data_IF_810009815161
#
_entry.id   IF_810009815161
#
_cell.length_a   1.000
_cell.length_b   1.000
_cell.length_c   1.000
_cell.angle_alpha   90.00
_cell.angle_beta   90.00
_cell.angle_gamma   90.00
#
_symmetry.space_group_name_H-M   'P 1'
#
loop_
_entity.id
_entity.type
_entity.pdbx_description
1 polymer ?
#
# COMPACT_ATOMS: atom_id res chain seq x y z
N UNK A 1 -1.37 -2.78 18.76
CA UNK A 1 -0.84 -1.69 17.83
C UNK A 1 0.65 -2.23 17.23
N UNK A 2 1.69 -2.42 18.07
CA UNK A 2 3.18 -3.17 16.82
C UNK A 2 2.96 -3.73 16.35
N UNK A 3 2.11 -4.71 15.58
CA UNK A 3 2.07 -5.63 14.67
C UNK A 3 1.61 -4.60 13.00
N UNK A 4 1.12 -3.74 13.22
CA UNK A 4 -0.08 -3.07 12.20
C UNK A 4 1.20 -2.21 12.29
N UNK A 5 1.97 -1.59 12.75
CA UNK A 5 3.08 -0.65 12.57
C UNK A 5 4.47 -1.40 11.60
N UNK A 6 4.84 -2.27 12.18
CA UNK A 6 5.85 -3.36 11.11
C UNK A 6 4.91 -3.63 10.11
N UNK A 7 3.73 -3.81 9.60
CA UNK A 7 3.41 -4.19 8.38
C UNK A 7 3.24 -2.59 7.46
N UNK A 8 2.86 -1.78 7.87
CA UNK A 8 3.35 -0.59 7.36
C UNK A 8 5.11 -0.44 6.79
N UNK A 9 5.90 -0.18 7.62
CA UNK A 9 6.89 -0.46 7.21
C UNK A 9 7.39 -1.15 6.28
N UNK A 10 7.49 -2.63 6.39
CA UNK A 10 7.26 -3.62 5.10
C UNK A 10 7.06 -3.15 3.72
N UNK A 11 5.73 -2.65 3.88
CA UNK A 11 4.93 -2.45 2.30
C UNK A 11 5.77 -1.28 2.19
N UNK A 12 6.37 -0.36 2.97
CA UNK A 12 6.95 1.07 2.68
C UNK A 12 8.47 0.78 2.10
N UNK A 13 8.97 0.45 2.63
CA UNK A 13 10.67 -0.78 2.12
C UNK A 13 10.29 -0.82 0.92
N UNK A 14 9.32 -1.85 0.61
CA UNK A 14 8.93 -2.65 -0.33
C UNK A 14 8.88 -1.58 -1.63
N UNK A 15 8.00 -0.71 -1.68
CA UNK A 15 7.78 0.34 -2.41
C UNK A 15 9.17 1.15 -2.79
N UNK A 16 10.20 1.38 -1.32
CA UNK A 16 11.43 2.15 -1.66
C UNK A 16 12.48 1.36 -2.36
N UNK A 17 12.10 -0.21 -2.53
CA UNK A 17 13.29 -0.77 -2.96
C UNK A 17 13.27 -0.82 -4.56
N UNK A 18 13.91 0.08 -5.26
CA UNK A 18 14.42 -0.08 -6.43
C UNK A 18 14.53 -1.47 -7.11
N UNK A 19 13.63 -2.13 -8.08
CA UNK A 19 13.90 -3.02 -8.72
C UNK A 19 14.04 -2.53 -10.30
N UNK A 20 14.88 -2.45 -11.44
CA UNK A 20 14.86 -2.00 -12.25
C UNK A 20 14.12 -2.18 -13.72
N UNK A 21 13.14 -2.97 -13.24
CA UNK A 21 11.93 -2.48 -14.63
C UNK A 21 10.44 -2.50 -14.21
N UNK A 22 10.03 -2.67 -12.41
CA UNK A 22 9.17 -2.06 -11.92
C UNK A 22 8.44 -0.39 -12.32
N UNK A 23 7.26 -0.55 -13.12
CA UNK A 23 7.14 1.41 -13.61
C UNK A 23 6.28 1.55 -12.05
N UNK A 24 6.18 0.72 -11.58
CA UNK A 24 5.05 0.97 -9.97
C UNK A 24 6.24 0.97 -8.78
N UNK A 25 7.59 0.92 -8.77
CA UNK A 25 8.39 1.38 -7.99
C UNK A 25 9.08 2.24 -8.28
N UNK A 26 9.91 3.22 -7.36
CA UNK A 26 10.29 4.19 -7.74
C UNK A 26 11.88 3.42 -8.13
N UNK A 27 12.79 3.92 -9.25
CA UNK A 27 14.08 4.00 -9.70
C UNK A 27 14.98 4.13 -8.92
N UNK A 28 16.46 3.77 -9.00
CA UNK A 28 17.75 4.15 -8.13
C UNK A 28 17.51 6.01 -7.64
N UNK A 29 17.78 6.17 -9.35
CA UNK A 29 17.68 7.82 -9.73
C UNK A 29 16.64 8.75 -8.79
N UNK A 30 15.33 8.25 -8.64
CA UNK A 30 14.36 8.80 -8.06
C UNK A 30 15.14 8.39 -6.76
N UNK A 31 14.77 7.62 -6.16
CA UNK A 31 15.34 7.99 -4.60
C UNK A 31 16.58 8.38 -3.92
N UNK A 32 17.93 8.10 -5.05
CA UNK A 32 18.86 8.82 -4.76
C UNK A 32 18.85 10.71 -4.84
N UNK A 33 17.72 10.99 -5.74
CA UNK A 33 17.11 12.34 -5.81
C UNK A 33 16.06 12.82 -4.77
N UNK A 34 15.58 12.06 -4.12
CA UNK A 34 14.69 12.25 -3.59
C UNK A 34 15.53 12.32 -1.68
N UNK A 35 16.62 11.55 -1.53
CA UNK A 35 17.84 11.95 -0.18
C UNK A 35 18.18 13.00 -0.40
N UNK A 36 18.75 13.36 -1.44
CA UNK A 36 19.20 14.69 -1.43
C UNK A 36 18.43 15.42 -1.66
N UNK A 37 17.60 16.15 -1.91
CA UNK A 37 16.45 16.80 -1.64
C UNK A 37 16.20 16.77 -0.25
N UNK A 38 15.79 15.81 0.31
CA UNK A 38 15.54 15.85 2.24
C UNK A 38 17.03 16.18 3.01
N UNK A 39 18.09 15.74 2.10
CA UNK A 39 19.39 16.61 2.92
C UNK A 39 19.27 18.21 2.59
N UNK A 40 18.99 17.81 1.61
CA UNK A 40 19.40 19.99 1.32
C UNK A 40 18.40 20.66 2.09
N UNK A 41 17.49 20.14 2.38
CA UNK A 41 16.17 20.71 2.97
C UNK A 41 15.85 21.02 4.68
N UNK A 42 16.51 19.72 5.28
CA UNK A 42 16.53 19.87 6.67
C UNK A 42 17.98 19.15 7.46
N UNK A 43 19.32 19.14 6.49
CA UNK A 43 20.36 18.92 7.14
C UNK A 43 20.32 17.69 7.54
N UNK A 44 19.92 16.46 6.91
CA UNK A 44 19.75 15.00 7.50
C UNK A 44 21.35 14.31 7.39
N UNK A 45 22.09 14.25 7.79
CA UNK A 45 23.45 13.82 7.70
C UNK A 45 22.91 12.38 8.24
N UNK A 46 22.19 11.93 8.70
CA UNK A 46 21.96 10.62 8.68
C UNK A 46 21.41 9.56 7.77
N UNK A 47 21.99 8.57 7.62
CA UNK A 47 21.92 7.54 6.42
C UNK A 47 20.50 6.56 6.94
N UNK A 48 20.25 6.62 8.77
CA UNK A 48 19.20 5.96 8.87
C UNK A 48 17.74 7.03 9.52
N UNK A 49 17.38 7.95 9.01
CA UNK A 49 16.64 8.61 8.64
C UNK A 49 15.06 7.34 8.47
N UNK A 50 14.21 7.15 9.50
CA UNK A 50 13.05 6.68 9.52
C UNK A 50 12.79 6.78 8.14
N UNK A 51 12.53 5.65 7.88
CA UNK A 51 11.56 5.66 6.31
C UNK A 51 10.26 5.93 5.86
N UNK A 52 9.49 6.08 7.85
CA UNK A 52 7.98 6.07 7.92
C UNK A 52 7.84 7.99 8.21
N UNK A 53 9.44 8.20 8.79
CA UNK A 53 9.35 10.06 9.07
C UNK A 53 8.95 10.75 7.63
N UNK A 54 10.13 10.23 6.41
CA UNK A 54 10.52 10.29 5.41
C UNK A 54 8.73 10.14 4.79
N UNK A 55 8.30 9.36 4.32
CA UNK A 55 6.93 9.13 4.02
C UNK A 55 6.11 10.09 4.01
N UNK A 56 6.08 10.22 5.84
CA UNK A 56 4.98 11.08 6.87
C UNK A 56 5.23 12.92 6.50
N UNK A 57 6.34 12.89 6.04
CA UNK A 57 6.71 14.69 5.47
C UNK A 57 6.16 14.69 4.17
N UNK A 58 6.82 13.87 3.84
CA UNK A 58 6.40 13.79 1.91
C UNK A 58 5.17 14.06 1.90
N UNK A 59 3.86 13.41 2.47
CA UNK A 59 3.06 13.44 2.54
C UNK A 59 2.00 13.95 3.01
N UNK A 60 3.08 15.03 4.24
CA UNK A 60 2.16 16.07 4.56
C UNK A 60 2.23 17.19 3.89
N UNK A 61 3.35 17.15 2.94
CA UNK A 61 3.39 18.58 1.67
C UNK A 61 3.16 18.10 0.64
N UNK A 62 2.33 16.76 0.35
CA UNK A 62 1.84 16.79 -1.06
C UNK A 62 0.40 16.98 -0.26
N UNK A 63 -0.50 16.83 0.36
CA UNK A 63 -1.67 17.45 0.97
C UNK A 63 -1.81 18.94 1.23
N UNK A 64 -0.91 19.84 1.21
CA UNK A 64 -0.61 21.06 1.51
C UNK A 64 -0.56 21.81 -0.35
N UNK A 65 -0.02 21.42 -0.79
CA UNK A 65 0.67 21.97 -2.14
C UNK A 65 0.34 20.89 -3.45
N UNK A 66 0.02 20.01 -3.62
CA UNK A 66 0.03 19.06 -4.85
C UNK A 66 -1.94 18.88 -4.74
N UNK A 67 -2.19 18.40 -6.25
CA UNK A 67 -3.27 17.66 -6.23
C UNK A 67 -3.51 16.26 -5.83
N UNK A 68 -4.40 15.79 -4.63
CA UNK A 68 -4.16 14.30 -4.23
C UNK A 68 -5.15 13.92 -4.49
N UNK A 69 -6.02 14.04 -5.82
CA UNK A 69 -7.70 13.57 -5.63
C UNK A 69 -6.68 12.19 -6.65
N UNK A 70 -5.96 11.67 -7.19
CA UNK A 70 -5.58 10.62 -7.58
C UNK A 70 -4.70 9.43 -6.46
N UNK A 71 -4.42 10.22 -5.39
CA UNK A 71 -4.02 9.65 -4.21
C UNK A 71 -5.21 8.72 -3.26
N UNK A 72 -6.43 10.46 -3.35
CA UNK A 72 -7.77 9.76 -2.74
C UNK A 72 -8.25 8.50 -3.47
N UNK A 73 -7.94 8.60 -4.57
CA UNK A 73 -8.53 7.39 -5.49
C UNK A 73 -7.52 5.91 -4.85
N UNK A 74 -6.47 5.81 -5.21
CA UNK A 74 -6.11 5.00 -5.07
C UNK A 74 -6.26 4.37 -3.41
N UNK A 75 -6.49 5.51 -2.49
CA UNK A 75 -6.82 5.22 -1.24
C UNK A 75 -8.30 4.62 -1.22
N UNK A 76 -8.98 4.66 -1.96
CA UNK A 76 -10.10 4.12 -1.68
C UNK A 76 -10.15 2.66 -2.51
N UNK A 77 -9.66 2.74 -3.83
CA UNK A 77 -9.81 1.02 -4.04
C UNK A 77 -8.88 0.36 -3.09
N UNK A 78 -7.86 0.64 -2.14
CA UNK A 78 -6.79 0.21 -1.60
C UNK A 78 -7.83 -0.32 -0.70
N UNK A 79 -8.92 0.79 0.45
CA UNK A 79 -10.04 0.14 1.41
C UNK A 79 -10.67 -0.45 1.12
N UNK A 80 -11.70 -0.11 -0.43
CA UNK A 80 -12.59 -1.23 -0.75
C UNK A 80 -12.04 -2.84 -1.00
N UNK A 81 -10.71 -2.48 -1.42
CA UNK A 81 -10.15 -3.99 -2.13
C UNK A 81 -9.95 -4.67 -0.46
N UNK A 82 -9.70 -4.43 0.73
CA UNK A 82 -9.24 -4.66 1.86
C UNK A 82 -10.66 -5.02 2.58
N UNK A 83 -11.98 -4.76 2.38
CA UNK A 83 -12.81 -4.56 2.92
C UNK A 83 -13.08 -5.97 2.26
N UNK A 84 -13.68 -5.90 0.84
CA UNK A 84 -14.16 -7.00 0.51
C UNK A 84 -13.03 -8.41 0.83
N UNK A 85 -11.63 -8.67 1.20
CA UNK A 85 -10.86 -9.66 1.29
C UNK A 85 -11.33 -10.03 2.41
N UNK A 86 -11.72 -9.27 3.65
CA UNK A 86 -12.35 -9.74 4.95
C UNK A 86 -13.93 -10.33 4.79
N UNK A 87 -14.30 -9.74 3.66
CA UNK A 87 -16.05 -10.08 3.27
C UNK A 87 -16.17 -11.31 2.78
N UNK A 88 -15.21 -11.70 2.36
CA UNK A 88 -14.81 -12.84 1.27
C UNK A 88 -14.40 -13.95 2.63
N UNK A 89 -13.64 -13.86 3.29
CA UNK A 89 -13.12 -14.33 4.41
C UNK A 89 -14.08 -14.87 5.36
N UNK A 90 -14.85 -13.90 5.65
CA UNK A 90 -15.99 -14.23 6.52
C UNK A 90 -16.87 -15.04 6.23
N UNK A 91 -17.44 -14.83 4.51
CA UNK A 91 -18.01 -15.27 4.32
C UNK A 91 -17.97 -17.06 3.95
N UNK A 92 -16.48 -17.07 3.39
CA UNK A 92 -15.90 -18.75 3.53
C UNK A 92 -16.02 -19.48 4.82
N UNK A 93 -15.72 -18.59 6.26
CA UNK A 93 -16.43 -19.37 7.13
C UNK A 93 -18.06 -19.64 7.82
N UNK A 94 -18.52 -18.58 7.06
CA UNK A 94 -19.96 -18.95 7.57
C UNK A 94 -20.35 -20.22 6.24
N UNK A 95 -20.31 -20.22 5.01
CA UNK A 95 -20.30 -21.61 3.99
C UNK A 95 -20.01 -22.57 4.92
N UNK A 96 -18.88 -22.80 5.85
CA UNK A 96 -18.36 -23.81 6.63
C UNK A 96 -19.62 -24.47 7.75
N UNK A 97 -19.71 -23.56 8.07
CA UNK A 97 -20.71 -23.72 8.91
C UNK A 97 -21.97 -23.77 9.13
N UNK A 98 -22.32 -23.37 7.53
CA UNK A 98 -23.44 -23.95 7.23
C UNK A 98 -23.48 -25.68 6.47
N UNK A 99 -22.74 -25.95 5.88
CA UNK A 99 -22.60 -26.75 5.47
C UNK A 99 -22.24 -27.89 6.87
N UNK A 100 -21.66 -27.69 7.54
CA UNK A 100 -21.96 -28.99 8.92
C UNK A 100 -23.32 -28.35 9.72
N UNK A 101 -24.00 -27.53 9.89
CA UNK A 101 -25.34 -28.00 10.29
C UNK A 101 -26.71 -28.36 9.64
N UNK A 102 -26.47 -28.04 8.25
CA UNK A 102 -27.18 -28.49 6.99
C UNK A 102 -27.45 -29.91 6.31
N UNK A 103 -25.81 -30.70 7.12
CA UNK A 103 -25.65 -31.67 6.20
C UNK A 103 -25.47 -31.89 4.87
N UNK A 104 -25.58 -30.37 4.04
CA UNK A 104 -25.58 -30.69 2.79
C UNK A 104 -24.17 -30.11 2.20
N UNK A 105 -23.42 -31.30 1.82
CA UNK A 105 -22.08 -31.30 1.12
C UNK A 105 -22.66 -30.37 -0.28
N UNK A 106 -23.68 -30.02 -1.08
CA UNK A 106 -23.74 -29.18 -2.26
C UNK A 106 -23.03 -27.93 -2.64
N UNK A 107 -23.03 -27.21 -1.68
CA UNK A 107 -22.48 -25.72 -0.93
C UNK A 107 -21.24 -25.77 -1.29
N UNK A 108 -20.26 -26.91 -0.45
CA UNK A 108 -18.85 -27.11 -0.12
C UNK A 108 -17.69 -26.45 -1.27
N UNK A 109 -18.39 -26.73 -2.18
CA UNK A 109 -17.28 -25.66 -3.43
C UNK A 109 -17.22 -24.67 -3.73
N UNK A 110 -18.32 -23.60 -2.78
CA UNK A 110 -18.11 -21.96 -3.07
C UNK A 110 -17.10 -21.85 -1.89
N UNK A 111 -16.42 -22.52 -1.02
CA UNK A 111 -15.73 -22.36 0.79
C UNK A 111 -14.07 -21.68 -0.70
N UNK A 112 -13.45 -22.64 -1.57
CA UNK A 112 -12.07 -22.51 -1.71
C UNK A 112 -12.49 -21.72 -3.22
N UNK A 113 -13.87 -20.78 -3.59
CA UNK A 113 -14.18 -19.62 -4.69
C UNK A 113 -13.87 -18.67 -3.60
N UNK A 114 -14.70 -18.40 -2.83
CA UNK A 114 -14.74 -17.29 -1.62
C UNK A 114 -13.27 -17.10 -1.26
N UNK A 115 -12.70 -18.08 -0.99
CA UNK A 115 -11.33 -18.12 -0.92
C UNK A 115 -10.45 -17.45 -1.28
N UNK A 116 -10.31 -18.40 -2.87
CA UNK A 116 -9.28 -17.47 -3.46
C UNK A 116 -10.24 -16.48 -3.94
N UNK A 117 -11.26 -15.77 -4.42
CA UNK A 117 -11.68 -14.07 -4.24
C UNK A 117 -11.00 -13.13 -2.81
N UNK A 118 -11.39 -13.80 -1.53
CA UNK A 118 -10.13 -13.12 -0.46
C UNK A 118 -8.76 -13.19 -0.90
N UNK A 119 -7.64 -14.04 -1.33
CA UNK A 119 -6.40 -13.81 -2.01
C UNK A 119 -6.22 -12.88 -2.75
N UNK A 120 -7.19 -13.13 -3.85
CA UNK A 120 -7.05 -11.97 -5.10
C UNK A 120 -7.35 -10.56 -4.36
N UNK A 121 -8.14 -10.47 -3.93
CA UNK A 121 -8.74 -9.02 -3.64
C UNK A 121 -7.64 -8.20 -2.39
N UNK A 122 -6.61 -9.31 -1.28
CA UNK A 122 -5.87 -8.94 -0.47
C UNK A 122 -4.74 -8.51 -1.83
N UNK A 123 -4.44 -9.49 -2.94
CA UNK A 123 -3.47 -9.06 -3.04
C UNK A 123 -3.33 -7.79 -3.87
N UNK A 124 -4.84 -7.22 -4.67
CA UNK A 124 -5.03 -5.67 -5.21
C UNK A 124 -4.73 -5.12 -3.85
N UNK A 125 -4.86 -5.09 -2.77
CA UNK A 125 -4.70 -3.94 -1.71
C UNK A 125 -4.07 -3.88 -1.67
N UNK A 126 -2.91 -4.80 -1.56
CA UNK A 126 -1.15 -4.61 -1.31
C UNK A 126 -0.53 -3.84 -2.23
N UNK A 127 -1.22 -4.45 -3.98
CA UNK A 127 -0.45 -3.35 -5.07
C UNK A 127 -0.86 -1.91 -5.14
N UNK A 128 -2.36 -2.07 -4.26
CA UNK A 128 -2.71 -0.37 -4.70
C UNK A 128 -2.03 0.43 -3.09
N UNK A 129 -2.02 -0.67 -2.01
CA UNK A 129 -0.76 0.33 -1.22
C UNK A 129 0.34 0.95 -1.66
N UNK A 130 0.96 0.01 -2.22
CA UNK A 130 2.58 0.34 -2.58
C UNK A 130 2.23 1.53 -3.81
N UNK A 131 1.69 0.82 -4.98
CA UNK A 131 1.02 2.62 -5.63
C UNK A 131 1.03 3.74 -4.84
N UNK A 132 0.30 3.61 -4.21
CA UNK A 132 -0.12 4.71 -2.86
C UNK A 132 1.01 5.66 -2.76
N UNK A 133 2.08 4.85 -2.20
CA UNK A 133 3.39 5.05 -1.74
C UNK A 133 4.42 5.65 -2.24
N UNK A 134 4.42 4.89 -3.47
CA UNK A 134 5.35 5.85 -4.87
C UNK A 134 4.59 7.03 -5.29
N UNK A 135 3.41 7.23 -5.54
CA UNK A 135 2.83 8.21 -6.21
C UNK A 135 3.12 9.00 -5.05
N UNK A 136 3.22 9.30 -3.98
CA UNK A 136 2.87 10.21 -3.01
C UNK A 136 4.70 10.84 -3.10
N UNK A 137 5.31 9.80 -2.92
CA UNK A 137 6.93 10.33 -3.19
C UNK A 137 7.55 11.03 -4.48
N UNK A 138 6.70 10.55 -5.26
CA UNK A 138 6.82 11.02 -7.02
C UNK A 138 6.20 12.79 -6.72
N UNK A 139 5.05 13.00 -6.59
CA UNK A 139 4.31 13.68 -6.32
C UNK A 139 5.29 14.85 -5.51
N UNK A 140 5.89 14.49 -4.77
CA UNK A 140 6.84 15.27 -3.94
C UNK A 140 8.00 16.22 -4.99
N UNK A 141 8.68 14.63 -5.26
CA UNK A 141 9.73 15.08 -5.79
C UNK A 141 9.19 16.37 -7.16
N UNK A 142 7.89 16.09 -7.60
CA UNK A 142 7.93 16.54 -9.11
C UNK A 142 7.50 18.15 -8.68
N UNK A 143 6.93 18.18 -7.41
CA UNK A 143 6.90 19.67 -6.92
C UNK A 143 7.69 19.91 -6.60
N UNK A 144 8.83 19.82 -5.69
CA UNK A 144 10.17 20.10 -5.82
C UNK A 144 11.26 20.52 -6.79
N UNK A 145 11.05 20.13 -7.68
CA UNK A 145 11.45 20.04 -8.94
C UNK A 145 11.32 20.98 -9.65
N UNK A 146 10.03 21.91 -9.39
CA UNK A 146 9.51 23.01 -10.16
C UNK A 146 9.77 24.25 -9.48
N UNK A 147 10.38 24.67 -8.05
CA UNK A 147 10.23 25.98 -7.09
C UNK A 147 11.98 25.92 -6.97
#
# INVERSE_FOLDING_TARGET
>A
SKSIFFRKNKLLHIAMRSKENDPYLMSEAEMKLLKKKLKEERGYENNNADISYIYNYCKSYCFEHCDVSLIDKDQSIAAMSRSLSVFFSVLSVLIIIAVFLSDSIRYIWLVPTSMFLSVLMFIRFRRFTIIRYVRILRAYLYQKGRE
#
